data_IF_678054367110
#
_entry.id   IF_678054367110
#
_cell.length_a   1.000
_cell.length_b   1.000
_cell.length_c   1.000
_cell.angle_alpha   90.00
_cell.angle_beta   90.00
_cell.angle_gamma   90.00
#
_symmetry.space_group_name_H-M   'P 1'
#
loop_
_entity.id
_entity.type
_entity.pdbx_description
1 polymer ?
#
# COMPACT_ATOMS: atom_id res chain seq x y z
N UNK A 1 -17.72 17.50 -2.97
CA UNK A 1 -16.47 16.91 -4.25
C UNK A 1 -16.46 15.62 -4.69
N UNK A 2 -16.44 14.38 -3.36
CA UNK A 2 -15.98 13.17 -3.32
C UNK A 2 -17.17 12.34 -3.82
N UNK A 3 -18.36 12.97 -3.86
CA UNK A 3 -19.53 12.18 -4.41
C UNK A 3 -19.64 12.30 -5.17
N UNK A 4 -19.50 13.34 -5.78
CA UNK A 4 -19.57 13.73 -7.43
C UNK A 4 -18.28 12.63 -8.13
N UNK A 5 -17.06 12.33 -7.75
CA UNK A 5 -16.31 11.67 -8.39
C UNK A 5 -16.50 9.92 -8.55
N UNK A 6 -17.45 9.75 -7.31
CA UNK A 6 -18.01 8.38 -7.06
C UNK A 6 -18.92 8.23 -8.07
N UNK A 7 -19.99 9.39 -8.25
CA UNK A 7 -20.78 8.91 -9.09
C UNK A 7 -20.61 9.28 -10.64
N UNK A 8 -19.69 9.78 -10.91
CA UNK A 8 -19.01 10.02 -12.37
C UNK A 8 -18.31 8.08 -12.44
N UNK A 9 -17.28 7.96 -11.73
CA UNK A 9 -16.78 6.71 -11.80
C UNK A 9 -17.76 5.13 -11.85
N UNK A 10 -18.95 5.29 -10.95
CA UNK A 10 -19.82 4.04 -11.34
C UNK A 10 -20.00 4.96 -12.63
N UNK A 11 -20.98 5.71 -12.75
CA UNK A 11 -22.18 5.87 -14.04
C UNK A 11 -20.99 5.38 -15.96
N UNK A 12 -19.62 5.79 -15.56
CA UNK A 12 -18.68 5.43 -16.23
C UNK A 12 -18.46 4.19 -16.90
N UNK A 13 -18.21 3.50 -15.35
CA UNK A 13 -18.01 2.02 -14.50
C UNK A 13 -19.53 0.82 -15.62
N UNK A 14 -20.51 1.68 -15.00
CA UNK A 14 -21.86 1.01 -15.45
C UNK A 14 -21.95 1.15 -17.01
N UNK A 15 -21.89 2.06 -17.77
CA UNK A 15 -21.95 2.63 -19.38
C UNK A 15 -20.63 1.41 -19.70
N UNK A 16 -19.32 1.19 -19.61
CA UNK A 16 -18.49 0.49 -19.82
C UNK A 16 -19.12 -1.22 -19.87
N UNK A 17 -19.86 -1.67 -18.66
CA UNK A 17 -20.29 -3.09 -18.46
C UNK A 17 -21.39 -3.27 -19.39
N UNK A 18 -22.46 -2.47 -19.25
CA UNK A 18 -23.19 -2.61 -20.60
C UNK A 18 -22.94 -2.93 -21.86
N UNK A 19 -22.06 -2.04 -22.31
CA UNK A 19 -21.45 -2.18 -24.12
C UNK A 19 -20.59 -3.40 -24.03
N UNK A 20 -20.16 -3.25 -23.22
CA UNK A 20 -18.82 -4.90 -23.61
C UNK A 20 -19.10 -6.33 -23.13
N UNK A 21 -20.62 -6.18 -21.94
CA UNK A 21 -20.81 -7.71 -21.64
C UNK A 21 -19.45 -8.05 -20.36
N UNK A 22 -18.72 -7.76 -20.39
CA UNK A 22 -17.22 -8.01 -19.82
C UNK A 22 -17.25 -7.87 -17.77
N UNK A 23 -16.75 -8.96 -17.46
CA UNK A 23 -16.67 -8.90 -16.31
C UNK A 23 -14.90 -8.76 -15.63
N UNK A 24 -14.56 -8.02 -16.24
CA UNK A 24 -13.01 -7.82 -15.92
C UNK A 24 -12.51 -5.89 -16.73
N UNK A 25 -12.08 -5.23 -15.54
CA UNK A 25 -12.01 -4.11 -15.64
C UNK A 25 -10.90 -4.28 -15.61
N UNK A 26 -9.78 -3.40 -16.63
CA UNK A 26 -8.71 -2.60 -16.35
C UNK A 26 -8.84 -1.02 -16.00
N UNK A 27 -8.31 -0.63 -15.06
CA UNK A 27 -8.64 0.53 -14.36
C UNK A 27 -7.84 1.49 -14.42
N UNK A 28 -7.50 2.73 -15.15
CA UNK A 28 -6.01 3.77 -15.28
C UNK A 28 -6.40 4.87 -15.16
N UNK A 29 -5.48 5.89 -15.05
CA UNK A 29 -5.62 7.26 -15.15
C UNK A 29 -5.58 7.52 -13.25
N UNK A 30 -5.49 9.10 -13.12
CA UNK A 30 -4.54 9.30 -12.17
C UNK A 30 -6.38 9.38 -11.26
N UNK A 31 -7.36 9.21 -11.69
CA UNK A 31 -8.99 9.30 -10.68
C UNK A 31 -8.35 7.41 -10.00
N UNK A 32 -7.86 6.51 -10.66
CA UNK A 32 -7.80 4.88 -10.26
C UNK A 32 -6.92 5.56 -8.99
N UNK A 33 -6.35 6.03 -8.29
CA UNK A 33 -5.96 6.46 -7.07
C UNK A 33 -7.08 6.72 -6.36
N UNK A 34 -8.19 7.11 -6.38
CA UNK A 34 -9.13 6.90 -5.48
C UNK A 34 -9.77 6.23 -4.87
N UNK A 35 -9.31 5.26 -3.85
CA UNK A 35 -9.30 4.15 -3.67
C UNK A 35 -10.88 3.72 -2.71
N UNK A 36 -11.80 5.58 -2.81
CA UNK A 36 -12.88 4.98 -1.88
C UNK A 36 -13.78 4.70 -3.45
N UNK A 37 -13.64 5.39 -4.33
CA UNK A 37 -14.59 5.12 -5.85
C UNK A 37 -13.79 3.84 -6.33
N UNK A 38 -12.87 3.16 -6.14
CA UNK A 38 -12.26 2.19 -6.60
C UNK A 38 -13.26 1.00 -6.09
N UNK A 39 -13.48 0.85 -4.84
CA UNK A 39 -14.51 0.04 -4.26
C UNK A 39 -16.01 0.19 -4.85
N UNK A 40 -16.42 1.20 -5.31
CA UNK A 40 -17.57 0.52 -5.73
C UNK A 40 -17.24 -0.30 -7.17
N UNK A 41 -16.39 -0.27 -7.40
CA UNK A 41 -16.28 -0.79 -9.32
C UNK A 41 -16.64 -2.09 -9.28
N UNK A 42 -16.59 -2.84 -7.76
CA UNK A 42 -16.47 -4.29 -7.05
C UNK A 42 -17.90 -4.60 -7.47
N UNK A 43 -18.70 -4.21 -6.90
CA UNK A 43 -20.07 -3.96 -7.33
C UNK A 43 -20.51 -4.51 -8.82
N UNK A 44 -19.73 -3.89 -10.14
CA UNK A 44 -19.86 -4.22 -11.22
C UNK A 44 -19.06 -5.39 -11.72
N UNK A 45 -17.67 -5.26 -11.18
CA UNK A 45 -16.86 -5.91 -12.15
C UNK A 45 -16.05 -6.86 -11.33
N UNK A 46 -16.34 -7.98 -11.63
CA UNK A 46 -15.63 -9.76 -10.92
C UNK A 46 -14.46 -9.28 -11.13
N UNK A 47 -13.53 -8.72 -11.75
CA UNK A 47 -12.08 -8.56 -11.87
C UNK A 47 -11.72 -7.66 -12.19
N UNK A 48 -10.94 -6.94 -11.29
CA UNK A 48 -10.60 -5.45 -11.33
C UNK A 48 -8.86 -5.27 -11.30
N UNK A 49 -8.07 -4.95 -12.64
CA UNK A 49 -7.18 -4.28 -12.11
C UNK A 49 -6.36 -3.04 -11.98
N UNK A 50 -6.01 -2.54 -11.19
CA UNK A 50 -5.46 -1.24 -10.94
C UNK A 50 -4.03 -1.35 -10.60
N UNK A 51 -2.72 -0.97 -11.42
CA UNK A 51 -1.50 -0.96 -11.19
C UNK A 51 -1.17 0.07 -9.99
N UNK A 52 -0.23 -0.22 -9.43
CA UNK A 52 0.53 0.38 -8.32
C UNK A 52 0.87 2.15 -9.03
N UNK A 53 1.23 2.08 -9.87
CA UNK A 53 1.37 3.70 -10.69
C UNK A 53 0.19 4.02 -11.73
N UNK A 54 -1.37 3.97 -11.27
CA UNK A 54 -2.17 3.65 -12.59
C UNK A 54 -2.17 5.37 -13.01
N UNK A 55 -1.33 6.72 -12.27
CA UNK A 55 -1.72 7.86 -13.32
C UNK A 55 -1.02 8.25 -14.41
N UNK A 56 -0.34 9.50 -14.40
CA UNK A 56 0.48 9.81 -15.98
C UNK A 56 1.85 9.30 -15.30
N UNK A 57 2.58 9.35 -14.35
CA UNK A 57 3.86 8.33 -14.53
C UNK A 57 3.90 7.19 -14.52
N UNK A 58 2.94 6.47 -14.35
CA UNK A 58 2.66 5.20 -15.07
C UNK A 58 2.65 4.73 -16.64
N UNK A 59 2.21 5.83 -17.22
CA UNK A 59 1.92 6.19 -18.92
C UNK A 59 3.72 5.51 -19.35
N UNK A 60 4.54 6.11 -18.63
CA UNK A 60 5.97 5.48 -19.08
C UNK A 60 6.33 4.15 -19.45
N UNK A 61 5.35 3.28 -18.61
CA UNK A 61 5.70 1.65 -18.84
C UNK A 61 4.77 1.37 -19.89
N UNK A 62 3.80 2.11 -19.93
CA UNK A 62 2.60 1.85 -20.95
C UNK A 62 3.44 1.65 -22.65
N UNK A 63 3.95 3.37 -22.38
CA UNK A 63 4.63 3.51 -23.61
C UNK A 63 5.91 2.79 -24.50
N UNK A 64 6.48 2.09 -23.27
CA UNK A 64 7.07 0.71 -23.45
C UNK A 64 6.88 -0.23 -24.00
N UNK A 65 5.28 -0.71 -23.21
CA UNK A 65 4.53 -1.67 -23.65
C UNK A 65 4.60 -2.07 -25.24
N UNK A 66 3.85 -0.93 -25.48
CA UNK A 66 3.09 -0.63 -26.53
C UNK A 66 4.20 -0.85 -27.59
N UNK A 67 5.18 0.01 -27.21
CA UNK A 67 6.03 -0.10 -28.38
C UNK A 67 6.95 -1.47 -28.89
N UNK A 68 6.76 -2.10 -27.53
CA UNK A 68 7.39 -3.80 -27.85
C UNK A 68 6.53 -4.47 -28.12
N UNK A 69 5.11 -4.09 -28.12
CA UNK A 69 4.03 -5.01 -28.43
C UNK A 69 4.36 -4.90 -30.48
N UNK A 70 4.59 -3.51 -30.58
CA UNK A 70 4.48 -2.92 -32.02
C UNK A 70 5.26 -3.24 -33.01
N UNK A 71 6.39 -3.63 -32.27
CA UNK A 71 7.34 -3.78 -32.96
C UNK A 71 8.24 -5.82 -32.90
N UNK A 72 7.55 -6.35 -32.27
CA UNK A 72 8.06 -7.79 -31.84
C UNK A 72 6.55 -8.41 -31.49
N UNK A 73 5.86 -8.07 -31.24
CA UNK A 73 4.15 -8.68 -30.78
C UNK A 73 4.24 -9.15 -29.54
N UNK A 74 5.62 -8.69 -28.92
CA UNK A 74 5.46 -9.03 -27.42
C UNK A 74 4.65 -8.27 -26.28
N UNK A 75 4.16 -9.39 -25.25
CA UNK A 75 3.48 -9.14 -24.34
C UNK A 75 4.44 -8.83 -22.59
N UNK A 76 4.42 -7.20 -22.44
CA UNK A 76 5.21 -7.04 -21.38
C UNK A 76 4.17 -8.64 -19.82
N UNK A 77 4.56 -9.10 -19.50
CA UNK A 77 4.27 -9.65 -18.36
C UNK A 77 4.56 -8.82 -16.78
N UNK A 78 3.33 -8.83 -16.41
CA UNK A 78 3.31 -7.78 -15.42
C UNK A 78 3.54 -8.62 -13.83
N UNK A 79 4.76 -8.78 -13.06
CA UNK A 79 5.28 -9.80 -12.15
C UNK A 79 5.68 -8.75 -10.58
N UNK A 80 5.97 -7.86 -10.30
CA UNK A 80 6.72 -6.88 -9.48
C UNK A 80 6.15 -5.26 -9.29
N UNK A 81 5.65 -4.74 -8.50
CA UNK A 81 5.70 -3.17 -8.43
C UNK A 81 7.11 -2.81 -7.56
N UNK A 82 7.94 -3.55 -7.89
CA UNK A 82 9.42 -3.08 -7.10
C UNK A 82 10.19 -2.72 -8.31
N UNK A 83 9.84 -1.71 -8.93
CA UNK A 83 11.07 -1.92 -10.27
C UNK A 83 12.30 -0.62 -9.89
N UNK A 84 12.67 0.21 -9.15
CA UNK A 84 13.13 1.38 -8.80
C UNK A 84 14.60 0.72 -8.15
N UNK A 85 15.16 1.72 -7.28
CA UNK A 85 16.45 1.66 -6.75
C UNK A 85 16.64 0.44 -6.19
N UNK A 86 17.58 -0.70 -6.51
CA UNK A 86 17.43 -1.41 -5.35
C UNK A 86 18.88 -0.87 -4.14
N UNK A 87 18.40 -1.31 -3.11
CA UNK A 87 19.23 -1.35 -1.51
C UNK A 87 19.34 -2.78 -1.50
N UNK A 88 20.63 -3.17 -1.78
CA UNK A 88 21.06 -4.72 -1.50
C UNK A 88 21.30 -4.57 0.01
N UNK A 89 20.99 -6.18 0.06
CA UNK A 89 21.03 -6.79 1.08
C UNK A 89 20.05 -7.47 2.20
N UNK A 90 20.00 -8.23 3.28
CA UNK A 90 19.00 -9.33 3.41
C UNK A 90 17.40 -8.51 4.18
N UNK A 91 16.26 -8.56 3.81
CA UNK A 91 15.36 -7.81 4.33
C UNK A 91 15.38 -7.76 5.94
N UNK A 92 15.55 -6.54 6.72
CA UNK A 92 15.59 -6.33 8.16
C UNK A 92 14.35 -6.44 8.91
N UNK A 93 14.09 -7.80 9.00
CA UNK A 93 13.34 -8.96 9.86
C UNK A 93 13.89 -8.52 11.13
N UNK A 94 14.60 -9.04 11.68
CA UNK A 94 15.33 -9.03 12.77
C UNK A 94 15.46 -7.89 13.73
N UNK A 95 15.65 -6.54 12.89
CA UNK A 95 15.54 -5.27 13.30
C UNK A 95 14.25 -4.62 13.58
N UNK A 96 13.63 -5.06 12.90
CA UNK A 96 12.20 -4.82 12.70
C UNK A 96 11.47 -5.34 13.95
N UNK A 97 11.50 -6.38 14.13
CA UNK A 97 10.52 -7.17 15.22
C UNK A 97 11.38 -6.67 16.68
N UNK A 98 12.59 -6.59 16.76
CA UNK A 98 13.07 -6.00 17.92
C UNK A 98 12.46 -4.26 17.87
N UNK A 99 12.61 -3.20 17.12
CA UNK A 99 11.40 -1.94 17.11
C UNK A 99 10.48 -2.05 17.25
N UNK A 100 9.46 -3.26 16.65
CA UNK A 100 8.09 -3.65 17.40
C UNK A 100 8.14 -3.78 18.78
N UNK A 101 8.97 -4.63 19.31
CA UNK A 101 8.87 -5.39 20.50
C UNK A 101 9.03 -3.91 21.54
N UNK A 102 10.11 -2.96 21.35
CA UNK A 102 10.14 -1.59 21.83
C UNK A 102 9.26 -0.95 21.88
N UNK A 103 8.23 -1.32 21.09
CA UNK A 103 7.14 -0.07 20.40
C UNK A 103 7.31 1.22 19.62
N UNK A 104 8.78 0.97 19.45
CA UNK A 104 9.07 2.23 18.31
C UNK A 104 8.41 2.24 17.01
N UNK A 105 8.34 3.52 16.24
CA UNK A 105 8.37 3.70 14.67
C UNK A 105 9.41 3.39 14.56
N UNK A 106 9.61 2.92 13.45
CA UNK A 106 10.71 2.39 12.39
C UNK A 106 10.91 2.42 10.72
N UNK A 107 11.85 3.22 10.32
CA UNK A 107 11.91 3.03 8.49
C UNK A 107 12.23 1.51 8.07
N UNK A 108 11.70 1.01 6.78
CA UNK A 108 12.29 0.34 6.22
C UNK A 108 12.75 0.67 5.02
N UNK A 109 13.88 0.34 3.85
CA UNK A 109 14.87 0.50 3.30
C UNK A 109 15.70 -0.52 2.70
N UNK A 110 14.96 -1.08 1.62
CA UNK A 110 15.61 -2.41 1.19
C UNK A 110 14.85 -3.11 0.24
N UNK A 111 15.47 -3.63 -0.83
CA UNK A 111 15.45 -3.96 -2.26
C UNK A 111 15.20 -2.85 -2.96
N UNK A 112 14.71 -3.32 -3.85
CA UNK A 112 14.34 -1.84 -4.68
C UNK A 112 13.13 -1.02 -4.53
N UNK A 113 12.38 -0.05 -5.01
CA UNK A 113 11.84 0.74 -4.09
C UNK A 113 10.54 0.28 -5.20
N UNK A 114 9.43 0.90 -4.61
CA UNK A 114 8.15 0.62 -5.60
C UNK A 114 8.47 1.58 -6.33
N UNK A 115 7.63 1.36 -7.52
CA UNK A 115 7.11 1.95 -8.75
C UNK A 115 5.37 2.38 -8.46
N UNK A 116 5.44 3.35 -7.78
CA UNK A 116 4.13 4.64 -7.79
C UNK A 116 4.17 5.13 -6.64
N UNK A 117 3.05 5.78 -6.57
CA UNK A 117 3.31 6.95 -5.13
C UNK A 117 2.87 6.54 -4.02
N UNK A 118 3.26 4.87 -3.66
CA UNK A 118 2.39 4.60 -2.07
C UNK A 118 4.09 3.28 -2.15
N UNK A 119 4.18 3.89 -0.79
CA UNK A 119 5.24 2.49 -0.03
C UNK A 119 4.24 1.38 0.41
N UNK A 120 4.52 0.38 -0.07
CA UNK A 120 4.27 -1.19 -0.31
C UNK A 120 5.38 -2.27 0.40
N UNK A 121 6.24 -1.90 1.09
CA UNK A 121 7.09 -2.27 2.21
C UNK A 121 8.60 -2.03 2.14
N UNK A 122 8.83 -2.13 0.38
CA UNK A 122 10.41 -1.52 0.74
C UNK A 122 10.72 0.04 0.70
N UNK A 123 9.98 0.95 1.03
CA UNK A 123 10.32 2.38 1.52
C UNK A 123 9.32 2.76 2.65
N UNK A 124 9.17 2.18 3.61
CA UNK A 124 7.62 1.86 4.14
C UNK A 124 8.33 2.63 5.54
N UNK A 125 7.47 3.37 6.70
CA UNK A 125 7.18 3.66 7.89
C UNK A 125 6.54 3.07 8.62
N UNK A 126 6.99 1.98 9.45
CA UNK A 126 5.87 1.15 10.17
C UNK A 126 5.57 1.50 11.88
N UNK A 127 4.99 0.95 12.07
CA UNK A 127 4.95 0.37 13.68
C UNK A 127 3.79 -0.42 14.11
N UNK A 128 3.45 -0.67 15.37
CA UNK A 128 2.43 -1.46 15.31
C UNK A 128 1.21 -0.71 15.40
N UNK A 129 0.43 -1.21 14.55
CA UNK A 129 -1.03 -0.11 14.56
C UNK A 129 -2.13 -0.04 16.12
N UNK A 130 -1.96 -0.69 17.02
CA UNK A 130 -3.12 -0.96 18.16
C UNK A 130 -2.55 -0.08 19.21
N UNK A 131 -1.67 0.81 19.15
CA UNK A 131 -0.49 1.57 20.60
C UNK A 131 -1.63 2.97 20.16
N UNK A 132 -2.37 3.66 21.26
CA UNK A 132 -3.05 4.72 21.04
C UNK A 132 -2.27 5.88 20.68
N UNK A 133 -1.12 6.10 20.93
CA UNK A 133 -0.03 7.59 20.59
C UNK A 133 0.49 7.36 19.22
N UNK A 134 0.50 5.95 18.45
CA UNK A 134 0.86 5.57 17.37
C UNK A 134 0.53 6.25 15.92
N UNK A 135 -0.58 7.06 16.37
CA UNK A 135 -1.21 7.69 15.52
C UNK A 135 -0.92 9.21 15.12
N UNK A 136 -0.66 9.51 16.23
CA UNK A 136 -0.04 11.08 17.11
C UNK A 136 1.60 11.09 16.59
N UNK A 137 2.28 10.32 17.23
CA UNK A 137 3.56 10.56 17.36
C UNK A 137 4.07 10.34 15.65
N UNK A 138 2.96 9.23 14.34
CA UNK A 138 3.65 9.50 13.11
C UNK A 138 3.11 10.32 12.49
N UNK A 139 2.04 11.25 13.12
CA UNK A 139 1.41 12.35 12.45
C UNK A 139 2.30 13.73 12.68
N UNK A 140 3.19 13.49 13.79
CA UNK A 140 4.02 14.51 14.17
C UNK A 140 5.76 14.42 13.08
N UNK A 141 5.62 13.43 12.84
CA UNK A 141 6.73 12.74 11.35
C UNK A 141 6.41 13.33 10.42
N UNK A 142 5.25 12.85 10.37
CA UNK A 142 4.86 13.39 8.92
C UNK A 142 4.13 14.71 8.74
N UNK A 143 4.26 15.51 9.88
CA UNK A 143 3.87 17.05 9.73
C UNK A 143 2.57 16.74 9.20
N UNK A 144 1.54 16.33 9.38
CA UNK A 144 0.24 16.40 9.19
C UNK A 144 -0.55 16.70 10.33
N UNK A 145 -2.05 16.51 9.45
CA UNK A 145 -3.60 16.65 10.57
C UNK A 145 -3.32 15.40 10.99
N UNK A 146 -3.15 15.72 12.68
CA UNK A 146 -3.73 14.66 13.62
C UNK A 146 -4.73 13.25 13.48
N UNK A 147 -5.81 14.16 12.66
CA UNK A 147 -6.81 13.20 12.41
C UNK A 147 -6.91 11.63 10.88
N UNK A 148 -5.88 12.41 10.47
CA UNK A 148 -4.96 11.40 9.37
C UNK A 148 -4.94 10.03 9.89
N UNK A 149 -5.66 9.02 9.36
CA UNK A 149 -5.16 7.75 9.52
C UNK A 149 -4.41 7.28 8.64
N UNK A 150 -3.63 6.09 8.59
CA UNK A 150 -2.73 5.23 7.86
C UNK A 150 -3.44 4.25 7.01
N UNK A 151 -2.66 3.62 6.29
CA UNK A 151 -3.16 2.79 5.91
C UNK A 151 -2.05 1.12 7.23
N UNK A 152 -3.23 0.24 6.86
CA UNK A 152 -2.63 -1.34 7.19
C UNK A 152 -1.95 -1.90 5.72
N UNK A 153 -0.54 -2.19 6.57
CA UNK A 153 -0.40 -3.51 5.68
C UNK A 153 -0.54 -5.11 6.44
N UNK A 154 -0.85 -6.14 6.06
CA UNK A 154 -1.73 -7.22 6.38
C UNK A 154 -1.51 -8.80 6.04
N UNK A 155 -1.21 -9.52 6.35
CA UNK A 155 -1.25 -10.83 5.74
C UNK A 155 -3.00 -11.35 4.97
N UNK A 156 -2.44 -11.44 4.09
CA UNK A 156 -3.62 -11.52 2.69
C UNK A 156 -4.40 -12.45 3.46
N UNK A 157 -4.18 -13.80 3.83
CA UNK A 157 -4.41 -14.68 4.72
C UNK A 157 -5.38 -14.31 5.89
N UNK A 158 -5.29 -13.24 6.25
CA UNK A 158 -6.29 -12.66 7.20
C UNK A 158 -6.74 -11.55 7.24
N UNK A 159 -6.82 -10.86 5.72
CA UNK A 159 -7.61 -10.03 5.95
C UNK A 159 -9.05 -10.15 6.13
N UNK A 160 -9.66 -11.03 6.06
CA UNK A 160 -11.01 -11.47 6.34
C UNK A 160 -11.78 -11.35 7.26
N UNK A 161 -10.45 -11.82 8.51
CA UNK A 161 -11.22 -11.63 10.02
C UNK A 161 -10.94 -10.57 10.56
N UNK A 162 -10.32 -9.44 10.19
CA UNK A 162 -10.37 -7.86 10.49
C UNK A 162 -11.03 -7.03 9.04
N UNK A 163 -11.22 -7.35 7.74
CA UNK A 163 -11.72 -6.33 7.06
C UNK A 163 -12.52 -7.21 6.22
N UNK A 164 -14.25 -5.96 6.59
CA UNK A 164 -15.24 -6.54 5.02
C UNK A 164 -14.84 -6.19 4.28
N UNK A 165 -13.83 -6.65 3.09
CA UNK A 165 -13.10 -6.10 1.75
C UNK A 165 -14.20 -6.00 0.74
N UNK A 166 -14.62 -5.08 -0.41
CA UNK A 166 -15.22 -4.76 -1.35
C UNK A 166 -15.46 -5.66 -1.81
N UNK A 167 -16.24 -6.21 -2.40
CA UNK A 167 -16.98 -7.65 -2.93
C UNK A 167 -16.48 -8.89 -3.18
N UNK A 168 -15.66 -9.00 -1.80
CA UNK A 168 -15.59 -9.91 -1.12
C UNK A 168 -13.81 -10.50 -1.53
N UNK A 169 -13.03 -9.56 -2.24
CA UNK A 169 -11.57 -9.36 -2.88
C UNK A 169 -10.93 -10.34 -1.72
N UNK A 170 -9.66 -10.76 -1.94
CA UNK A 170 -8.94 -10.88 -0.50
C UNK A 170 -7.03 -9.89 -0.78
N UNK A 171 -7.41 -9.89 -2.76
CA UNK A 171 -5.76 -9.39 -3.02
C UNK A 171 -6.18 -7.82 -3.11
N UNK A 172 -5.22 -6.91 -2.48
CA UNK A 172 -5.23 -5.56 -2.45
C UNK A 172 -3.88 -4.80 -2.62
N UNK A 173 -3.04 -5.52 -2.97
CA UNK A 173 -1.60 -5.19 -2.62
C UNK A 173 -1.20 -3.76 -3.26
N UNK A 174 -1.76 -3.27 -3.49
CA UNK A 174 -0.96 -1.13 -3.79
C UNK A 174 -2.24 -0.15 -3.23
N UNK A 175 -3.06 -0.92 -2.14
CA UNK A 175 -3.90 0.08 -1.32
C UNK A 175 -5.00 0.46 -2.35
N UNK A 176 -5.30 -0.28 -3.47
CA UNK A 176 -6.17 0.38 -4.47
C UNK A 176 -7.83 0.18 -3.80
N UNK A 177 -8.59 -0.06 -2.55
CA UNK A 177 -9.30 -0.07 -1.78
C UNK A 177 -9.79 0.30 -0.60
N UNK A 178 -10.71 0.76 -0.09
CA UNK A 178 -11.26 1.02 1.07
C UNK A 178 -11.91 -0.60 1.84
N UNK A 179 -11.46 -0.59 2.93
CA UNK A 179 -12.23 -1.29 3.10
C UNK A 179 -13.05 -1.18 4.93
N UNK A 180 -14.07 -1.94 5.83
CA UNK A 180 -14.98 -1.66 6.42
C UNK A 180 -13.74 -2.45 7.44
N UNK A 181 -13.50 -1.52 8.96
CA UNK A 181 -12.62 -2.85 9.64
C UNK A 181 -13.34 -3.29 10.91
N UNK A 182 -13.57 -4.46 11.62
CA UNK A 182 -14.32 -5.48 12.52
C UNK A 182 -14.60 -4.37 13.64
N UNK A 183 -13.02 -4.56 13.83
CA UNK A 183 -12.85 -4.35 15.11
C UNK A 183 -11.96 -2.53 15.27
N UNK A 184 -12.48 -1.85 15.08
CA UNK A 184 -12.00 -0.10 14.69
C UNK A 184 -11.34 0.31 15.94
N UNK A 185 -11.84 -0.07 17.21
CA UNK A 185 -11.49 -0.20 18.43
C UNK A 185 -9.92 -0.17 18.94
N UNK A 186 -9.40 -1.47 18.01
CA UNK A 186 -8.41 -1.69 18.25
C UNK A 186 -7.45 -1.56 17.06
N UNK A 187 -7.54 -0.76 16.44
CA UNK A 187 -6.84 -0.34 15.35
C UNK A 187 -6.84 1.33 15.44
N UNK A 188 -6.68 2.26 16.38
CA UNK A 188 -6.96 3.69 16.01
C UNK A 188 -6.01 4.53 15.23
N UNK A 189 -5.01 3.89 14.72
CA UNK A 189 -3.69 4.19 14.07
C UNK A 189 -4.26 4.34 12.89
N UNK A 190 -5.13 3.09 11.70
CA UNK A 190 -5.23 2.99 10.55
C UNK A 190 -6.67 3.10 9.98
N UNK A 191 -7.49 3.57 11.22
CA UNK A 191 -8.94 3.83 11.24
C UNK A 191 -9.62 4.61 10.70
N UNK A 192 -10.16 5.54 9.76
CA UNK A 192 -11.26 6.80 9.31
C UNK A 192 -12.01 6.84 10.36
N UNK A 193 -12.68 8.16 10.52
CA UNK A 193 -13.56 8.20 11.12
C UNK A 193 -15.11 7.71 10.75
N UNK A 194 -15.07 6.84 9.66
CA UNK A 194 -16.16 6.29 8.96
C UNK A 194 -15.78 4.77 9.65
N UNK A 195 -15.06 4.66 10.06
CA UNK A 195 -14.72 3.05 10.51
C UNK A 195 -13.97 2.36 8.83
N UNK A 196 -13.81 2.67 8.38
CA UNK A 196 -12.96 2.73 6.83
C UNK A 196 -11.54 2.37 7.25
N UNK A 197 -10.97 1.57 6.20
CA UNK A 197 -9.22 1.99 6.11
C UNK A 197 -8.95 1.67 4.65
N UNK A 198 -8.05 2.15 4.10
CA UNK A 198 -7.15 1.74 2.81
C UNK A 198 -6.15 0.40 2.82
N UNK A 199 -6.66 -0.94 2.67
CA UNK A 199 -5.77 -1.73 2.56
C UNK A 199 -4.67 -2.20 2.12
N UNK A 200 -3.32 -2.41 2.33
CA UNK A 200 -2.59 -3.36 1.65
C UNK A 200 -2.47 -5.02 2.14
N UNK A 201 -2.93 -5.80 0.85
CA UNK A 201 -2.66 -7.26 1.55
C UNK A 201 -1.22 -7.00 1.14
N UNK A 202 -0.32 -8.28 1.94
CA UNK A 202 0.90 -8.74 1.34
C UNK A 202 0.69 -11.20 1.09
N UNK A 203 0.96 -10.86 0.19
CA UNK A 203 0.90 -12.38 -0.50
C UNK A 203 2.15 -12.89 -0.41
N UNK A 204 2.40 -13.80 0.23
CA UNK A 204 3.70 -14.50 0.49
C UNK A 204 4.51 -14.62 -1.44
N UNK A 205 3.87 -15.07 -2.23
CA UNK A 205 4.77 -15.18 -3.75
C UNK A 205 4.80 -13.85 -4.18
N UNK A 206 4.37 -12.61 -3.78
CA UNK A 206 4.95 -10.81 -3.99
C UNK A 206 5.86 -10.53 -3.17
N UNK A 207 6.04 -10.36 -1.88
CA UNK A 207 6.78 -10.01 -1.22
C UNK A 207 6.92 -11.17 -0.24
N UNK A 208 7.80 -12.17 -0.22
CA UNK A 208 8.32 -13.15 1.03
C UNK A 208 8.71 -12.47 2.49
N UNK A 209 9.92 -11.52 1.93
CA UNK A 209 10.66 -11.47 2.86
C UNK A 209 9.29 -10.15 4.10
N UNK A 210 8.54 -9.68 3.62
CA UNK A 210 7.70 -8.84 4.33
C UNK A 210 6.67 -9.56 4.54
N UNK A 211 5.85 -11.05 3.67
CA UNK A 211 4.93 -11.65 4.77
C UNK A 211 6.21 -12.42 5.57
N UNK A 212 6.87 -12.75 5.50
CA UNK A 212 7.91 -13.44 6.92
C UNK A 212 7.75 -12.56 8.03
N UNK A 213 8.24 -11.43 7.79
CA UNK A 213 8.14 -10.41 8.99
C UNK A 213 6.33 -9.93 9.57
N UNK A 214 5.39 -9.62 8.85
CA UNK A 214 4.33 -10.09 9.40
C UNK A 214 3.75 -11.19 10.08
N UNK A 215 4.47 -12.64 9.43
CA UNK A 215 4.20 -13.79 9.99
C UNK A 215 4.37 -13.69 11.19
N UNK A 216 6.04 -13.22 11.98
CA UNK A 216 6.65 -13.64 13.19
C UNK A 216 6.37 -12.59 13.94
N UNK A 217 5.37 -11.56 13.51
CA UNK A 217 4.83 -10.11 14.04
C UNK A 217 3.61 -11.45 14.70
N UNK A 218 2.77 -11.51 14.06
CA UNK A 218 1.71 -12.47 14.10
C UNK A 218 1.69 -13.45 15.51
N UNK A 219 2.50 -14.37 15.14
CA UNK A 219 3.30 -15.26 15.49
C UNK A 219 3.49 -15.04 17.48
N UNK A 220 3.95 -13.70 17.32
CA UNK A 220 4.39 -13.06 18.66
C UNK A 220 3.26 -12.33 19.42
N UNK A 221 1.98 -11.61 18.61
CA UNK A 221 1.29 -10.89 18.83
C UNK A 221 -0.08 -10.72 18.96
N UNK A 222 -0.30 -12.31 17.71
CA UNK A 222 -1.76 -12.67 17.76
C UNK A 222 -2.01 -10.93 16.56
N UNK A 223 -1.58 -10.54 16.00
CA UNK A 223 -1.54 -9.24 15.03
C UNK A 223 -1.37 -9.37 13.83
N UNK A 224 -2.25 -9.87 12.78
CA UNK A 224 -1.27 -9.79 11.57
C UNK A 224 -1.17 -8.69 10.79
N UNK A 225 -1.18 -7.56 11.13
CA UNK A 225 -0.70 -6.58 10.48
C UNK A 225 0.34 -5.96 10.73
N UNK A 226 1.00 -4.68 10.10
CA UNK A 226 1.59 -3.29 10.68
C UNK A 226 0.96 -2.21 9.95
N UNK A 227 0.86 -0.94 10.63
CA UNK A 227 0.67 0.30 10.32
C UNK A 227 1.88 0.56 8.91
N UNK A 228 1.55 1.16 8.20
CA UNK A 228 2.49 1.49 7.01
C UNK A 228 1.77 2.79 6.39
N UNK A 229 3.23 3.68 5.70
CA UNK A 229 3.42 4.82 5.31
C UNK A 229 4.83 4.90 4.62
N UNK A 230 4.75 6.31 3.85
CA UNK A 230 5.62 6.05 2.67
C UNK A 230 6.42 6.82 4.08
N UNK A 231 7.85 6.30 3.79
CA UNK A 231 9.27 6.86 3.90
C UNK A 231 9.37 8.00 3.37
N UNK A 232 9.07 9.12 3.37
CA UNK A 232 9.88 10.53 3.13
C UNK A 232 9.68 11.70 3.84
N UNK A 233 10.79 12.41 3.82
CA UNK A 233 10.47 14.11 4.55
C UNK A 233 9.53 14.50 3.73
N UNK A 234 8.86 15.69 4.44
CA UNK A 234 7.62 16.08 3.89
C UNK A 234 7.81 17.16 2.82
N UNK A 235 7.00 16.83 1.50
CA UNK A 235 7.33 17.95 0.28
C UNK A 235 8.48 17.35 -0.46
N UNK A 236 9.35 15.86 0.06
CA UNK A 236 10.12 15.33 -0.94
C UNK A 236 9.65 13.70 -1.57
N UNK A 237 10.41 13.27 -2.10
CA UNK A 237 9.35 12.21 -2.66
C UNK A 237 10.15 11.10 -1.97
N UNK A 238 9.75 9.76 -1.82
CA UNK A 238 10.02 8.77 -1.39
C UNK A 238 10.98 8.17 -1.56
N UNK A 239 12.20 8.40 -0.29
CA UNK A 239 13.62 7.26 -0.05
C UNK A 239 14.09 6.58 -1.32
N UNK A 240 15.24 7.26 -1.85
CA UNK A 240 15.58 6.24 -3.46
C UNK A 240 16.75 5.25 -2.75
N UNK A 241 17.54 6.07 -1.82
CA UNK A 241 18.66 5.10 -1.64
C UNK A 241 19.37 5.18 0.07
N UNK A 242 20.24 4.57 0.22
CA UNK A 242 20.94 4.99 1.78
C UNK A 242 21.36 5.71 2.34
N UNK A 243 21.33 6.77 1.71
CA UNK A 243 21.59 8.37 1.80
C UNK A 243 20.54 8.76 2.11
N UNK A 244 19.73 9.25 1.63
CA UNK A 244 18.51 9.10 1.43
C UNK A 244 17.69 8.65 2.95
N UNK A 245 17.98 7.44 2.78
CA UNK A 245 17.45 6.68 4.19
C UNK A 245 18.43 6.83 5.46
N UNK A 246 19.50 7.72 5.60
CA UNK A 246 20.04 7.85 6.70
C UNK A 246 20.11 9.97 6.37
N UNK A 247 19.62 10.34 5.62
CA UNK A 247 19.06 11.52 5.68
C UNK A 247 17.32 11.24 6.35
N UNK A 248 16.72 10.67 6.17
CA UNK A 248 15.42 10.77 6.77
C UNK A 248 15.57 10.12 8.66
N UNK A 249 16.50 9.46 8.65
CA UNK A 249 16.72 8.92 9.86
C UNK A 249 17.36 9.60 10.90
N UNK A 250 17.74 10.83 10.42
CA UNK A 250 18.56 11.97 10.77
C UNK A 250 17.78 13.35 11.22
N UNK A 251 16.71 13.71 10.51
CA UNK A 251 15.90 14.56 10.46
C UNK A 251 14.60 14.45 11.04
N UNK A 252 14.39 13.09 11.62
CA UNK A 252 13.14 12.46 12.49
C UNK A 252 13.77 11.71 13.48
N UNK A 253 14.75 11.80 13.53
CA UNK A 253 15.68 10.87 14.57
C UNK A 253 14.81 9.55 14.98
N UNK A 254 14.27 8.83 13.78
CA UNK A 254 13.83 7.71 13.56
C UNK A 254 14.49 6.66 13.05
N UNK A 255 14.74 5.59 13.80
CA UNK A 255 15.77 4.27 13.20
C UNK A 255 15.08 3.82 12.05
N UNK A 256 15.99 3.59 10.66
CA UNK A 256 15.80 3.28 9.17
C UNK A 256 16.83 1.68 9.56
N UNK A 257 15.95 1.24 8.83
CA UNK A 257 16.59 -0.61 8.93
C UNK A 257 16.51 -0.54 7.35
N UNK A 258 17.97 -0.62 7.33
CA UNK A 258 18.39 -1.14 5.51
C UNK A 258 18.55 -2.52 5.19
N UNK A 259 19.10 -3.74 6.46
CA UNK A 259 19.29 -4.63 6.41
C UNK A 259 19.53 -5.09 7.67
N UNK A 260 19.42 -7.10 7.84
CA UNK A 260 19.93 -6.97 8.77
C UNK A 260 21.37 -7.40 9.67
#
# INVERSE_FOLDING_TARGET
AQDQVEQRVNAYAQYAKELTGSNNLVYMGGVALNCVANSLLTDIFKNIFIMPNPGDCGSSLGAAALELYNTNGERINWETPYLGHNIQGKYPIKKALKSLKEGELFGIANGRAEFGPRALGNRSLCADPRGPDVKDKMNVIKKRQKFRPFAPMILEEHVHDYFEMPGGISHAPYMQFVAKCKKPEDFPAIIHEDGTSRVQTVRKAEHPDLHKLLTEFYKETGCPMLLNTSLNIKGQPIVNDEEDAKAFAKHYEVKVHVRD
#
